data_IF_777185322434
#
_entry.id   IF_777185322434
#
_cell.length_a   1.000
_cell.length_b   1.000
_cell.length_c   1.000
_cell.angle_alpha   90.00
_cell.angle_beta   90.00
_cell.angle_gamma   90.00
#
_symmetry.space_group_name_H-M   'P 1'
#
loop_
_entity.id
_entity.type
_entity.pdbx_description
1 polymer ?
#
# COMPACT_ATOMS: atom_id res chain seq x y z
N UNK A 1 9.28 16.81 5.50
CA UNK A 1 10.51 15.93 6.00
C UNK A 1 11.49 17.42 6.64
N UNK A 2 11.79 17.87 5.39
CA UNK A 2 12.47 19.00 5.72
C UNK A 2 11.79 20.46 6.12
N UNK A 3 10.46 20.02 6.35
CA UNK A 3 9.66 21.13 6.76
C UNK A 3 9.84 20.76 8.41
N UNK A 4 9.94 19.35 8.98
CA UNK A 4 9.99 18.62 10.18
C UNK A 4 11.11 18.99 10.99
N UNK A 5 12.17 19.01 10.12
CA UNK A 5 13.90 19.00 10.85
C UNK A 5 14.57 20.24 11.01
N UNK A 6 13.50 21.64 10.86
CA UNK A 6 14.41 22.75 11.18
C UNK A 6 14.74 22.47 12.87
N UNK A 7 14.01 21.79 13.71
CA UNK A 7 13.94 21.51 14.84
C UNK A 7 14.71 20.43 14.70
N UNK A 8 15.55 20.43 15.19
CA UNK A 8 17.36 19.62 15.64
C UNK A 8 17.01 18.71 16.82
N UNK A 9 15.62 17.89 16.19
CA UNK A 9 15.61 16.73 17.67
C UNK A 9 16.51 15.54 16.91
N UNK A 10 16.87 14.90 17.80
CA UNK A 10 17.28 13.72 17.60
C UNK A 10 16.25 12.64 18.55
N UNK A 11 15.92 12.11 17.28
CA UNK A 11 14.43 11.16 16.97
C UNK A 11 15.11 9.47 17.06
N UNK A 12 15.03 9.02 17.99
CA UNK A 12 15.53 7.49 18.36
C UNK A 12 13.85 6.96 18.11
N UNK A 13 13.46 6.95 17.20
CA UNK A 13 11.73 5.79 16.92
C UNK A 13 11.81 6.22 15.65
N UNK A 14 10.46 5.28 15.08
CA UNK A 14 9.96 5.18 13.64
C UNK A 14 8.97 6.48 13.08
N UNK A 15 8.97 7.08 12.19
CA UNK A 15 8.36 7.88 11.40
C UNK A 15 7.39 6.95 10.70
N UNK A 16 6.25 7.46 10.58
CA UNK A 16 5.12 6.54 9.64
C UNK A 16 4.39 8.02 9.07
N UNK A 17 4.77 7.96 8.05
CA UNK A 17 4.04 8.70 6.74
C UNK A 17 2.85 8.04 6.43
N UNK A 18 1.65 7.74 6.42
CA UNK A 18 0.58 7.00 5.79
C UNK A 18 -0.27 7.99 4.97
N UNK A 19 0.20 7.89 3.66
CA UNK A 19 -0.46 9.16 3.07
C UNK A 19 -2.24 8.18 2.60
N UNK A 20 -2.43 8.08 3.63
CA UNK A 20 -4.06 7.51 3.53
C UNK A 20 -5.00 8.17 3.98
N UNK A 21 -4.53 9.50 3.68
CA UNK A 21 -5.82 10.76 3.93
C UNK A 21 -5.48 12.27 3.18
N UNK A 22 -6.35 12.48 2.51
CA UNK A 22 -6.64 14.02 2.18
C UNK A 22 -7.17 14.21 3.51
N UNK A 23 -6.14 15.35 3.72
CA UNK A 23 -6.23 16.09 5.13
C UNK A 23 -7.83 16.39 5.77
N UNK A 24 -8.60 16.14 4.87
CA UNK A 24 -10.46 16.21 5.18
C UNK A 24 -10.26 15.30 6.49
N UNK A 25 -9.47 13.77 6.28
CA UNK A 25 -10.07 13.04 7.11
C UNK A 25 -9.50 12.81 8.91
N UNK A 26 -8.66 13.80 9.06
CA UNK A 26 -8.26 13.93 9.81
C UNK A 26 -9.07 13.63 11.53
N UNK A 27 -10.30 14.31 11.40
CA UNK A 27 -11.31 14.10 12.43
C UNK A 27 -12.46 12.73 12.45
N UNK A 28 -12.13 12.01 11.85
CA UNK A 28 -12.71 10.74 11.92
C UNK A 28 -12.12 9.81 13.23
N UNK A 29 -13.34 9.07 13.78
CA UNK A 29 -13.22 8.65 15.12
C UNK A 29 -12.99 7.12 14.86
N UNK A 30 -12.97 6.87 13.56
CA UNK A 30 -12.33 5.16 13.19
C UNK A 30 -11.70 5.03 12.40
N UNK A 31 -11.40 3.73 12.93
CA UNK A 31 -10.19 3.00 11.88
C UNK A 31 -10.06 2.90 10.60
N UNK A 32 -9.82 3.70 9.56
CA UNK A 32 -9.70 3.92 8.27
C UNK A 32 -9.31 3.00 7.44
N UNK A 33 -8.45 2.27 7.72
CA UNK A 33 -7.58 1.28 7.63
C UNK A 33 -8.73 -0.23 7.53
N UNK A 34 -9.10 -0.34 8.52
CA UNK A 34 -10.39 -0.86 8.73
C UNK A 34 -11.26 -0.77 7.80
N UNK A 35 -12.03 0.31 7.65
CA UNK A 35 -12.82 1.06 6.65
C UNK A 35 -12.77 0.31 5.30
N UNK A 36 -11.61 0.48 5.05
CA UNK A 36 -10.61 0.12 2.96
C UNK A 36 -10.78 -1.21 2.82
N UNK A 37 -10.55 -2.26 4.15
CA UNK A 37 -10.46 -3.34 4.58
C UNK A 37 -12.01 -4.02 3.99
N UNK A 38 -12.71 -3.42 4.54
CA UNK A 38 -14.45 -3.68 4.29
C UNK A 38 -14.95 -3.57 3.74
N UNK A 39 -14.53 -1.97 3.20
CA UNK A 39 -15.61 -1.04 1.81
C UNK A 39 -14.60 -0.60 0.92
N UNK A 40 -14.14 -1.44 -0.32
CA UNK A 40 -13.40 -0.53 -1.23
C UNK A 40 -14.44 -0.58 -2.31
N UNK A 41 -15.10 0.67 -2.62
CA UNK A 41 -15.97 0.83 -3.33
C UNK A 41 -15.07 0.62 -5.06
N UNK A 42 -14.14 1.05 -5.24
CA UNK A 42 -13.12 0.92 -6.09
C UNK A 42 -12.26 -0.48 -6.41
N UNK A 43 -12.54 -1.47 -5.73
CA UNK A 43 -11.50 -2.72 -5.77
C UNK A 43 -11.36 -2.98 -7.28
N UNK A 44 -12.65 -2.78 -8.33
CA UNK A 44 -12.44 -3.17 -9.58
C UNK A 44 -11.59 -2.28 -10.28
N UNK A 45 -10.84 -1.38 -10.01
CA UNK A 45 -10.17 -0.25 -10.21
C UNK A 45 -8.99 0.27 -10.13
N UNK A 46 -9.02 -0.34 -8.52
CA UNK A 46 -7.65 -0.17 -7.62
C UNK A 46 -7.37 -0.82 -6.53
N UNK A 47 -5.84 -1.37 -5.97
CA UNK A 47 -6.05 -2.41 -4.92
C UNK A 47 -7.04 -2.02 -3.37
N UNK A 48 -7.70 -2.92 -2.94
CA UNK A 48 -8.30 -2.31 -2.12
C UNK A 48 -6.91 -1.49 -0.50
N UNK A 49 -6.15 -3.03 -0.38
CA UNK A 49 -4.92 -2.29 0.70
C UNK A 49 -4.42 -1.27 -0.18
N UNK A 50 -3.55 -1.34 -1.38
CA UNK A 50 -2.58 -0.57 -1.28
C UNK A 50 -2.60 0.64 -2.41
N UNK A 51 -3.79 0.72 -2.64
CA UNK A 51 -4.36 1.95 -3.43
C UNK A 51 -4.09 3.47 -2.53
N UNK A 52 -3.19 4.31 -2.89
CA UNK A 52 -3.10 5.48 -2.30
C UNK A 52 -2.21 4.96 -1.10
N UNK A 53 -1.37 4.04 -0.87
CA UNK A 53 -0.42 3.83 0.40
C UNK A 53 1.00 4.02 -0.23
N UNK A 54 1.53 4.57 0.44
CA UNK A 54 2.83 4.96 0.53
C UNK A 54 3.63 4.26 1.50
N UNK A 55 4.74 3.71 1.79
CA UNK A 55 5.76 3.68 3.09
C UNK A 55 6.79 4.57 3.47
N UNK A 56 7.57 5.15 3.73
CA UNK A 56 8.95 5.43 3.80
C UNK A 56 9.54 4.91 4.85
N UNK A 57 10.75 4.02 4.60
CA UNK A 57 11.95 3.85 5.58
C UNK A 57 13.01 4.68 5.92
N UNK A 58 12.98 4.06 7.03
CA UNK A 58 14.41 4.73 8.15
C UNK A 58 15.31 5.22 7.14
N UNK A 59 15.68 3.58 6.18
CA UNK A 59 16.75 4.62 5.28
C UNK A 59 15.97 5.54 3.72
N UNK A 60 15.09 6.03 3.95
CA UNK A 60 14.35 7.02 3.04
C UNK A 60 14.03 6.33 1.57
N UNK A 61 13.69 5.15 1.58
CA UNK A 61 13.46 4.32 0.70
C UNK A 61 11.61 3.90 0.60
N UNK A 62 11.08 4.61 -0.26
CA UNK A 62 9.99 4.48 -0.60
C UNK A 62 9.36 2.87 -1.31
N UNK A 63 8.05 2.55 -0.34
CA UNK A 63 8.12 1.52 -0.80
C UNK A 63 5.89 1.77 -0.60
N UNK A 64 5.33 0.55 -1.68
CA UNK A 64 3.92 0.70 -1.84
C UNK A 64 3.61 -0.01 -0.24
N UNK A 65 3.98 -0.87 0.35
CA UNK A 65 3.40 -1.58 1.27
C UNK A 65 4.31 -1.41 2.93
N UNK A 66 5.26 -1.60 4.07
CA UNK A 66 5.53 -1.62 5.19
C UNK A 66 6.00 -3.05 4.74
N UNK A 67 5.33 -3.95 4.86
CA UNK A 67 5.70 -5.18 4.62
C UNK A 67 6.05 -5.63 3.31
N UNK A 68 6.30 -5.31 1.92
CA UNK A 68 6.44 -5.17 0.99
C UNK A 68 8.18 -4.35 0.65
N UNK A 69 9.43 -5.28 1.71
CA UNK A 69 10.59 -4.27 1.61
C UNK A 69 11.14 -4.61 0.44
N UNK A 70 11.30 -5.83 -0.71
CA UNK A 70 11.99 -6.11 -1.55
C UNK A 70 11.30 -4.97 -3.11
N UNK A 71 10.35 -4.08 -2.84
CA UNK A 71 9.58 -3.82 -3.59
C UNK A 71 9.59 -1.95 -3.59
N UNK A 72 10.91 -1.19 -4.12
CA UNK A 72 11.60 0.10 -4.09
C UNK A 72 10.78 1.25 -4.97
N UNK A 73 10.16 1.23 -4.48
CA UNK A 73 8.93 2.16 -5.48
C UNK A 73 9.75 4.17 -5.70
N UNK A 74 10.76 4.49 -4.75
CA UNK A 74 11.35 5.72 -4.70
C UNK A 74 12.69 5.80 -3.77
N UNK A 75 12.95 7.12 -3.89
CA UNK A 75 13.69 7.23 -2.65
C UNK A 75 13.90 8.71 -1.99
N UNK A 76 13.31 8.79 -1.09
CA UNK A 76 12.55 10.56 -0.28
C UNK A 76 13.91 11.19 0.14
N UNK A 77 15.31 10.44 -0.15
CA UNK A 77 16.43 11.66 0.20
C UNK A 77 16.61 12.66 -1.34
N UNK A 78 15.87 11.75 -2.43
CA UNK A 78 16.71 12.65 -3.25
C UNK A 78 15.32 13.09 -4.05
N UNK A 79 14.27 11.92 -3.83
CA UNK A 79 12.82 12.62 -4.40
C UNK A 79 11.63 13.03 -3.44
N UNK A 80 11.02 14.27 -3.85
CA UNK A 80 9.88 14.98 -3.28
C UNK A 80 8.93 13.57 -3.24
N UNK A 81 7.66 13.89 -1.99
CA UNK A 81 6.50 12.61 -1.86
C UNK A 81 5.50 12.71 -3.12
N UNK A 82 5.65 14.15 -3.86
CA UNK A 82 4.92 14.41 -4.78
C UNK A 82 5.63 13.93 -6.60
N UNK A 83 6.33 13.79 -6.16
CA UNK A 83 7.09 13.31 -7.70
C UNK A 83 7.48 11.61 -7.21
N UNK A 84 7.61 10.91 -6.44
CA UNK A 84 7.11 9.65 -5.86
C UNK A 84 5.78 9.02 -6.28
N UNK A 85 4.99 9.65 -5.98
CA UNK A 85 3.40 9.27 -6.09
C UNK A 85 2.77 9.38 -7.20
N UNK A 86 3.79 10.51 -8.49
CA UNK A 86 3.58 10.36 -9.62
C UNK A 86 4.51 8.78 -10.80
N UNK A 87 5.33 8.25 -9.75
CA UNK A 87 5.64 7.27 -10.49
C UNK A 87 4.75 6.03 -11.21
N UNK A 88 4.96 5.69 -12.01
CA UNK A 88 4.29 4.27 -12.72
C UNK A 88 4.37 3.15 -11.66
N UNK A 89 6.00 3.23 -11.39
CA UNK A 89 5.89 1.85 -10.34
C UNK A 89 5.58 1.53 -8.98
N UNK A 90 4.88 3.10 -8.31
CA UNK A 90 4.00 2.90 -7.15
C UNK A 90 2.75 2.72 -7.59
N UNK A 91 2.43 3.37 -8.83
CA UNK A 91 0.87 3.49 -9.82
C UNK A 91 0.54 1.95 -9.78
N UNK A 92 1.33 1.33 -10.06
CA UNK A 92 1.14 -0.39 -10.60
C UNK A 92 0.53 -0.99 -9.57
N UNK A 93 1.18 -0.84 -8.48
CA UNK A 93 0.48 -1.04 -7.10
C UNK A 93 -0.39 -1.07 -6.53
N UNK A 94 -1.12 0.15 -6.83
CA UNK A 94 -2.26 0.75 -6.73
C UNK A 94 -3.52 0.39 -7.59
N UNK A 95 -2.86 -0.27 -8.81
CA UNK A 95 -3.73 -0.26 -10.04
C UNK A 95 -4.10 -2.00 -9.99
N UNK A 96 -3.16 -2.74 -9.00
CA UNK A 96 -2.94 -4.10 -9.02
C UNK A 96 -4.23 -4.60 -8.74
N UNK A 97 -5.52 -5.29 -9.73
CA UNK A 97 -6.73 -5.37 -9.05
C UNK A 97 -6.27 -7.38 -8.98
N UNK A 98 -7.51 -7.69 -8.41
CA UNK A 98 -7.78 -9.52 -8.68
C UNK A 98 -8.28 -9.80 -9.79
N UNK A 99 -7.98 -8.73 -11.15
CA UNK A 99 -8.29 -9.31 -12.66
C UNK A 99 -7.00 -9.46 -12.89
N UNK A 100 -5.77 -9.35 -11.85
CA UNK A 100 -4.44 -9.27 -12.34
C UNK A 100 -4.25 -10.61 -11.67
N UNK A 101 -4.64 -11.25 -11.19
CA UNK A 101 -4.19 -12.77 -10.24
C UNK A 101 -4.99 -13.86 -11.22
N UNK A 102 -4.52 -14.66 -11.48
CA UNK A 102 -4.78 -15.77 -12.47
C UNK A 102 -5.90 -16.08 -11.45
N UNK A 103 -6.17 -17.41 -10.38
CA UNK A 103 -6.92 -17.85 -9.54
C UNK A 103 -7.90 -16.55 -9.01
N UNK A 104 -7.83 -15.36 -8.93
CA UNK A 104 -8.68 -14.50 -8.24
C UNK A 104 -9.63 -13.94 -9.53
N UNK A 105 -9.15 -13.85 -10.60
CA UNK A 105 -9.80 -13.39 -11.85
C UNK A 105 -11.17 -13.89 -12.21
N UNK A 106 -11.62 -15.29 -11.72
CA UNK A 106 -12.64 -15.80 -12.02
C UNK A 106 -13.34 -15.90 -10.78
N UNK A 107 -12.72 -15.61 -9.88
CA UNK A 107 -13.40 -15.83 -8.40
C UNK A 107 -14.97 -14.99 -8.83
N UNK A 108 -15.66 -15.19 -8.05
CA UNK A 108 -17.14 -14.14 -7.93
C UNK A 108 -16.77 -13.27 -6.83
N UNK A 109 -16.31 -13.62 -5.75
CA UNK A 109 -16.31 -12.95 -4.89
C UNK A 109 -15.28 -11.84 -4.63
N UNK A 110 -14.13 -11.84 -5.89
CA UNK A 110 -13.00 -10.78 -5.55
C UNK A 110 -12.66 -9.32 -5.28
N UNK A 111 -13.69 -9.31 -5.69
CA UNK A 111 -14.43 -7.46 -5.57
C UNK A 111 -14.97 -7.36 -3.48
N UNK A 112 -14.93 -8.55 -2.93
CA UNK A 112 -15.13 -8.48 -1.71
C UNK A 112 -14.01 -8.73 -0.74
N UNK A 113 -13.16 -10.07 -1.09
CA UNK A 113 -12.55 -10.47 -0.66
C UNK A 113 -11.19 -9.48 -0.47
N UNK A 114 -10.49 -9.28 1.72
CA UNK A 114 -9.60 -8.21 1.54
C UNK A 114 -8.27 -8.92 1.07
N UNK A 115 -7.72 -8.49 -0.12
CA UNK A 115 -6.30 -8.92 -0.56
C UNK A 115 -5.18 -8.51 0.45
N UNK A 116 -4.53 -9.06 1.06
CA UNK A 116 -3.25 -8.63 2.04
C UNK A 116 -1.94 -9.11 0.60
N UNK A 117 -1.55 -8.47 -0.09
CA UNK A 117 -0.67 -9.11 -1.56
C UNK A 117 0.87 -9.25 -0.68
N UNK A 118 0.89 -8.31 0.07
CA UNK A 118 2.68 -8.74 1.21
C UNK A 118 2.64 -10.23 1.54
N UNK A 119 1.01 -10.33 2.63
CA UNK A 119 1.03 -11.88 3.23
C UNK A 119 1.52 -12.53 1.77
N UNK A 120 0.82 -12.69 1.17
CA UNK A 120 0.91 -13.64 -0.09
C UNK A 120 1.64 -14.03 -0.51
N UNK A 121 2.60 -12.45 -1.27
CA UNK A 121 4.32 -12.34 -1.66
C UNK A 121 5.06 -13.20 -0.84
N UNK A 122 4.87 -13.23 0.64
CA UNK A 122 5.57 -13.73 1.68
C UNK A 122 5.55 -15.27 1.54
N UNK A 123 4.57 -15.88 1.25
CA UNK A 123 4.46 -17.36 1.58
C UNK A 123 4.86 -18.05 -0.57
N UNK A 124 4.52 -17.00 -1.05
CA UNK A 124 4.76 -17.26 -2.25
C UNK A 124 5.93 -17.33 -3.25
N UNK A 125 6.39 -16.69 -2.98
CA UNK A 125 7.92 -15.68 -3.90
C UNK A 125 7.13 -14.82 -4.52
N UNK A 126 5.89 -15.04 -5.00
CA UNK A 126 5.15 -14.33 -6.47
C UNK A 126 4.64 -13.08 -6.09
N UNK A 127 4.27 -12.00 -6.69
CA UNK A 127 3.42 -11.01 -6.42
C UNK A 127 1.90 -11.03 -6.68
N UNK A 128 2.32 -11.85 -7.71
CA UNK A 128 0.28 -12.66 -8.44
C UNK A 128 0.48 -13.78 -8.03
N UNK A 129 1.31 -14.47 -7.11
CA UNK A 129 1.00 -15.80 -6.19
C UNK A 129 0.03 -16.24 -4.79
N UNK A 130 -1.14 -16.71 -4.85
CA UNK A 130 -2.06 -17.08 -3.79
C UNK A 130 -1.84 -18.48 -3.22
N UNK A 131 -1.37 -18.12 -1.66
CA UNK A 131 -0.97 -19.53 -0.76
C UNK A 131 -2.48 -19.25 -0.05
N UNK A 132 -2.81 -18.26 0.86
CA UNK A 132 -3.84 -18.18 1.66
C UNK A 132 -4.73 -18.13 1.79
N UNK A 133 -5.77 -18.23 -0.10
CA UNK A 133 -6.92 -18.68 -0.19
C UNK A 133 -7.53 -19.98 -0.34
N UNK A 134 -8.42 -19.88 0.86
CA UNK A 134 -8.94 -21.17 1.05
C UNK A 134 -9.93 -21.99 -0.03
N UNK A 135 -10.43 -21.11 -1.20
CA UNK A 135 -11.28 -21.60 -1.88
C UNK A 135 -10.76 -22.01 -3.18
N UNK A 136 -11.21 -23.53 -3.12
CA UNK A 136 -11.22 -24.22 -4.69
C UNK A 136 -12.52 -23.89 -5.36
N UNK A 137 -11.49 -23.14 -6.77
CA UNK A 137 -12.32 -22.53 -7.68
C UNK A 137 -12.22 -23.37 -9.10
#
# INVERSE_FOLDING_TARGET
YNELTEDNTDFNGEIYIDLLYPGSLRHLNFNVIEIKRIHSLTSNIYHDCLAGTLAVTADGYALPCPLLRNFIVGDAKVETIKQIKRKGKLRRFWKLTKDNIENCRMCPFKYLCHDCRALEYQASGDIFGIEYCTLEL
#
